data_IF_507703770547
#
_entry.id   IF_507703770547
#
_cell.length_a   1.000
_cell.length_b   1.000
_cell.length_c   1.000
_cell.angle_alpha   90.00
_cell.angle_beta   90.00
_cell.angle_gamma   90.00
#
_symmetry.space_group_name_H-M   'P 1'
#
loop_
_entity.id
_entity.type
_entity.pdbx_description
1 polymer ?
#
# COMPACT_ATOMS: atom_id res chain seq x y z
N UNK A 1 6.28 -26.16 -23.19
CA UNK A 1 5.30 -25.03 -22.38
C UNK A 1 6.12 -23.68 -22.78
N UNK A 2 5.38 -22.97 -23.13
CA UNK A 2 6.28 -21.57 -23.24
C UNK A 2 6.74 -20.98 -21.70
N UNK A 3 7.79 -19.80 -21.60
CA UNK A 3 8.53 -19.18 -20.35
C UNK A 3 6.98 -18.49 -19.78
N UNK A 4 6.76 -17.71 -20.53
CA UNK A 4 5.92 -17.32 -20.02
C UNK A 4 4.37 -17.75 -18.95
N UNK A 5 4.02 -18.99 -19.63
CA UNK A 5 3.17 -19.69 -18.94
C UNK A 5 3.64 -20.24 -16.88
N UNK A 6 4.70 -20.46 -16.71
CA UNK A 6 5.22 -20.25 -15.42
C UNK A 6 5.89 -19.09 -14.45
N UNK A 7 6.17 -18.01 -14.96
CA UNK A 7 7.07 -16.34 -14.72
C UNK A 7 6.73 -15.60 -15.86
N UNK A 8 6.34 -14.45 -15.10
CA UNK A 8 5.88 -13.27 -15.48
C UNK A 8 6.86 -12.25 -14.64
N UNK A 9 6.96 -11.15 -15.44
CA UNK A 9 7.90 -10.09 -14.79
C UNK A 9 7.41 -8.80 -15.80
N UNK A 10 7.69 -7.47 -14.48
CA UNK A 10 8.05 -6.22 -15.59
C UNK A 10 8.79 -5.75 -14.69
N UNK A 11 8.79 -4.36 -15.39
CA UNK A 11 9.73 -3.44 -14.89
C UNK A 11 9.30 -2.00 -15.58
N UNK A 12 9.08 -0.62 -14.57
CA UNK A 12 8.66 0.87 -15.41
C UNK A 12 9.59 1.73 -14.25
N UNK A 13 10.01 2.85 -15.20
CA UNK A 13 10.42 3.71 -14.50
C UNK A 13 9.93 4.63 -15.17
N UNK A 14 9.56 6.00 -14.05
CA UNK A 14 8.62 6.77 -14.52
C UNK A 14 9.43 8.44 -13.85
N UNK A 15 8.86 9.07 -14.54
CA UNK A 15 8.92 10.49 -14.42
C UNK A 15 7.69 11.24 -14.48
N UNK A 16 7.09 12.00 -13.20
CA UNK A 16 5.91 12.69 -13.32
C UNK A 16 6.44 14.13 -12.56
N UNK A 17 6.38 15.02 -13.50
CA UNK A 17 6.09 16.43 -13.36
C UNK A 17 4.61 17.00 -13.49
N UNK A 18 4.44 17.53 -12.53
CA UNK A 18 3.17 17.99 -12.10
C UNK A 18 2.85 19.48 -11.64
N UNK A 19 2.40 19.93 -12.74
CA UNK A 19 2.92 21.73 -12.37
C UNK A 19 1.53 22.26 -13.06
N UNK A 20 0.97 23.59 -12.13
CA UNK A 20 0.46 24.29 -12.37
C UNK A 20 -1.41 23.64 -11.22
N UNK A 21 -0.97 23.03 -10.24
CA UNK A 21 -2.02 22.11 -9.76
C UNK A 21 -2.95 23.49 -9.11
N UNK A 22 -4.05 23.41 -9.10
CA UNK A 22 -4.86 23.57 -8.22
C UNK A 22 -6.33 22.94 -7.71
N UNK A 23 -5.60 22.53 -6.50
CA UNK A 23 -6.04 21.29 -5.87
C UNK A 23 -7.59 22.29 -4.69
N UNK A 24 -8.60 21.26 -4.42
CA UNK A 24 -9.72 21.68 -3.78
C UNK A 24 -9.24 21.70 -2.19
N UNK A 25 -9.37 22.28 -1.30
CA UNK A 25 -9.18 22.90 -0.51
C UNK A 25 -9.73 21.73 0.52
N UNK A 26 -9.20 20.69 1.25
CA UNK A 26 -8.83 19.64 1.69
C UNK A 26 -8.99 18.99 3.29
N UNK A 27 -10.45 18.77 3.77
CA UNK A 27 -9.87 18.32 5.48
C UNK A 27 -8.68 17.52 5.17
N UNK A 28 -8.43 17.08 4.75
CA UNK A 28 -7.71 15.82 4.72
C UNK A 28 -6.11 16.23 5.03
N UNK A 29 -6.24 17.94 4.40
CA UNK A 29 -4.85 18.56 4.60
C UNK A 29 -4.67 19.22 5.45
N UNK A 30 -5.51 18.96 6.62
CA UNK A 30 -5.93 20.14 7.89
C UNK A 30 -6.50 20.71 7.62
N UNK A 31 -7.40 21.22 6.51
CA UNK A 31 -8.04 22.89 6.65
C UNK A 31 -9.74 22.37 7.41
N UNK A 32 -9.67 22.98 8.57
CA UNK A 32 -11.50 22.75 9.08
C UNK A 32 -12.71 23.11 8.30
N UNK A 33 -11.95 24.13 7.15
CA UNK A 33 -13.18 24.90 6.27
C UNK A 33 -12.79 24.65 4.97
N UNK A 34 -13.11 23.71 4.25
CA UNK A 34 -12.98 22.38 3.24
C UNK A 34 -13.57 23.40 1.69
N UNK A 35 -13.11 24.57 1.90
CA UNK A 35 -14.16 25.34 0.67
C UNK A 35 -13.08 25.91 -0.18
N UNK A 36 -13.39 26.00 -1.77
CA UNK A 36 -12.35 26.76 -2.43
C UNK A 36 -11.34 26.01 -3.05
N UNK A 37 -11.21 26.36 -3.83
CA UNK A 37 -9.50 26.13 -4.37
C UNK A 37 -8.32 26.64 -4.45
N UNK A 38 -6.91 25.95 -3.43
CA UNK A 38 -5.51 26.48 -3.31
C UNK A 38 -5.14 26.26 -5.15
N UNK A 39 -3.54 27.01 -5.01
CA UNK A 39 -2.49 26.72 -5.63
C UNK A 39 -1.85 25.40 -5.01
N UNK A 40 -1.81 24.44 -5.53
CA UNK A 40 -1.02 23.04 -5.06
C UNK A 40 0.54 23.15 -5.70
N UNK A 41 0.87 23.95 -6.57
CA UNK A 41 2.14 24.16 -6.64
C UNK A 41 2.86 23.44 -7.53
N UNK A 42 3.91 22.89 -7.42
CA UNK A 42 4.24 21.91 -8.56
C UNK A 42 5.30 20.42 -7.85
N UNK A 43 5.16 19.08 -8.10
CA UNK A 43 5.66 18.17 -7.63
C UNK A 43 6.43 17.30 -8.70
N UNK A 44 7.61 16.83 -8.13
CA UNK A 44 8.18 16.07 -9.16
C UNK A 44 7.67 14.57 -8.26
N UNK A 45 7.26 13.26 -9.23
CA UNK A 45 7.77 12.03 -8.79
C UNK A 45 8.62 11.12 -9.24
N UNK A 46 9.23 10.42 -9.01
CA UNK A 46 9.59 9.70 -9.74
C UNK A 46 9.92 8.81 -9.24
N UNK A 47 10.44 7.36 -9.82
CA UNK A 47 10.47 6.12 -9.36
C UNK A 47 10.71 4.68 -10.55
N UNK A 48 11.24 3.70 -9.97
CA UNK A 48 10.70 2.59 -10.32
C UNK A 48 9.78 1.75 -9.59
N UNK A 49 9.39 0.74 -10.64
CA UNK A 49 7.86 -0.28 -10.25
C UNK A 49 8.18 -1.35 -11.06
N UNK A 50 8.79 -2.31 -10.00
CA UNK A 50 9.06 -3.89 -10.42
C UNK A 50 8.25 -4.92 -9.86
N UNK A 51 7.87 -5.90 -10.61
CA UNK A 51 6.77 -7.09 -10.49
C UNK A 51 7.33 -8.62 -10.52
N UNK A 52 6.89 -9.41 -10.21
CA UNK A 52 7.22 -10.57 -10.89
C UNK A 52 6.24 -11.56 -10.54
N UNK A 53 5.89 -12.71 -11.25
CA UNK A 53 5.17 -14.01 -10.93
C UNK A 53 5.72 -15.03 -11.02
N UNK A 54 6.34 -16.15 -10.38
CA UNK A 54 6.50 -16.98 -10.78
C UNK A 54 5.71 -18.99 -10.30
N UNK A 55 5.67 -19.97 -10.82
CA UNK A 55 4.43 -21.31 -10.52
C UNK A 55 5.94 -22.19 -10.67
N UNK A 56 6.71 -22.69 -9.31
CA UNK A 56 7.65 -23.76 -8.95
C UNK A 56 7.05 -24.60 -9.33
N UNK A 57 5.56 -25.23 -9.46
CA UNK A 57 5.21 -26.14 -9.31
C UNK A 57 4.37 -26.40 -10.63
N UNK A 58 4.05 -25.48 -11.69
CA UNK A 58 3.93 -25.57 -12.99
C UNK A 58 5.29 -25.61 -13.81
N UNK A 59 6.75 -24.85 -13.46
CA UNK A 59 8.07 -24.83 -13.49
C UNK A 59 8.45 -26.69 -13.99
N UNK A 60 8.17 -27.37 -12.25
CA UNK A 60 8.81 -28.25 -12.62
C UNK A 60 7.98 -29.89 -12.87
N UNK A 61 6.93 -28.97 -13.80
CA UNK A 61 5.75 -30.09 -14.33
C UNK A 61 5.40 -31.13 -12.75
N UNK A 62 5.07 -30.44 -12.13
CA UNK A 62 4.45 -30.51 -10.80
C UNK A 62 2.39 -30.88 -11.41
N UNK A 63 1.83 -31.92 -10.29
CA UNK A 63 0.60 -31.61 -10.51
C UNK A 63 0.03 -30.52 -9.15
N UNK A 64 1.15 -30.14 -8.50
CA UNK A 64 0.89 -28.78 -7.25
C UNK A 64 1.30 -27.61 -8.06
N UNK A 65 0.54 -26.40 -7.85
CA UNK A 65 1.10 -25.20 -7.83
C UNK A 65 1.62 -25.06 -6.47
N UNK A 66 2.75 -24.08 -7.10
CA UNK A 66 3.93 -23.01 -6.10
C UNK A 66 4.24 -22.04 -6.24
N UNK A 67 3.53 -21.03 -5.91
CA UNK A 67 3.48 -20.18 -6.77
C UNK A 67 4.25 -18.75 -5.53
N UNK A 68 5.28 -17.80 -6.25
CA UNK A 68 5.86 -16.74 -5.10
C UNK A 68 5.75 -15.73 -6.25
N UNK A 69 4.97 -14.26 -5.83
CA UNK A 69 4.68 -13.14 -6.58
C UNK A 69 5.44 -12.02 -5.39
N UNK A 70 5.87 -10.88 -6.15
CA UNK A 70 6.53 -9.82 -5.24
C UNK A 70 5.80 -8.74 -6.86
N UNK A 71 5.56 -7.12 -5.73
CA UNK A 71 5.83 -6.17 -6.17
C UNK A 71 6.49 -4.58 -5.48
N UNK A 72 7.21 -4.40 -6.13
CA UNK A 72 8.15 -3.36 -5.26
C UNK A 72 8.35 -1.89 -6.07
N UNK A 73 7.86 -0.73 -5.13
CA UNK A 73 7.35 0.59 -5.76
C UNK A 73 8.73 1.13 -4.77
N UNK A 74 9.85 2.12 -5.77
CA UNK A 74 10.82 2.61 -4.86
C UNK A 74 10.62 4.13 -5.60
N UNK A 75 9.95 5.23 -4.59
CA UNK A 75 10.04 6.15 -5.75
C UNK A 75 10.01 7.68 -4.71
N UNK A 76 10.53 8.97 -4.97
CA UNK A 76 10.44 10.10 -4.18
C UNK A 76 9.44 10.81 -5.19
N UNK A 77 9.00 11.62 -4.22
CA UNK A 77 7.52 12.55 -4.41
C UNK A 77 7.83 13.69 -3.60
N UNK A 78 8.27 14.85 -4.33
CA UNK A 78 8.56 15.89 -3.75
C UNK A 78 7.96 17.54 -4.06
N UNK A 79 7.85 18.49 -3.52
CA UNK A 79 7.39 19.95 -3.91
C UNK A 79 8.86 20.49 -4.87
N UNK A 80 8.47 20.57 -6.06
CA UNK A 80 9.45 20.61 -6.96
C UNK A 80 9.45 21.93 -7.05
N UNK A 81 9.13 23.30 -6.60
CA UNK A 81 8.97 24.62 -7.01
C UNK A 81 8.84 25.22 -5.71
N UNK A 82 9.25 26.69 -5.50
CA UNK A 82 8.63 27.56 -4.37
C UNK A 82 7.14 27.34 -4.25
N UNK A 83 7.33 27.27 -2.98
CA UNK A 83 5.44 26.50 -2.36
C UNK A 83 5.28 27.48 -0.72
N UNK A 84 4.95 28.22 -0.52
CA UNK A 84 5.05 29.04 0.99
C UNK A 84 3.32 28.71 1.34
N UNK A 85 3.44 28.55 2.71
CA UNK A 85 2.24 27.65 3.78
C UNK A 85 2.62 28.77 4.82
N UNK A 86 1.43 28.82 5.89
CA UNK A 86 1.72 29.48 7.45
C UNK A 86 1.32 28.12 8.04
N UNK A 87 2.53 28.46 8.87
CA UNK A 87 2.44 27.82 9.79
C UNK A 87 3.01 28.54 11.25
N UNK A 88 1.68 28.35 12.35
CA UNK A 88 2.34 29.08 13.30
C UNK A 88 2.31 30.58 13.32
N UNK A 89 1.55 30.89 11.72
CA UNK A 89 1.80 32.31 11.41
C UNK A 89 3.36 32.92 11.20
N UNK A 90 3.85 32.01 10.92
CA UNK A 90 4.99 32.03 10.39
C UNK A 90 4.93 31.63 8.52
N UNK A 91 5.64 32.13 7.76
CA UNK A 91 5.45 31.60 6.46
C UNK A 91 6.80 30.67 6.03
N UNK A 92 6.49 29.69 5.64
CA UNK A 92 7.31 28.49 5.35
C UNK A 92 7.51 27.78 4.00
N UNK A 93 8.41 27.93 3.49
CA UNK A 93 8.61 27.46 1.94
C UNK A 93 8.88 25.91 2.06
N UNK A 94 7.80 25.50 1.09
CA UNK A 94 8.13 23.52 1.78
C UNK A 94 8.63 22.69 0.29
N UNK A 95 9.20 23.84 -0.43
CA UNK A 95 10.28 23.16 -1.88
C UNK A 95 10.77 22.05 -0.89
N UNK A 96 11.45 21.36 -2.35
CA UNK A 96 12.32 19.78 -1.64
C UNK A 96 11.51 18.74 -0.27
N UNK A 97 10.47 19.33 0.27
CA UNK A 97 9.70 18.41 1.54
C UNK A 97 8.91 17.67 0.44
N UNK A 98 9.21 16.34 1.15
CA UNK A 98 8.08 14.95 1.18
C UNK A 98 6.88 15.41 0.54
N UNK A 99 5.94 14.95 -0.30
CA UNK A 99 4.70 15.18 -0.34
C UNK A 99 3.88 14.21 0.71
N UNK A 100 3.09 14.63 1.87
CA UNK A 100 1.97 13.67 2.28
C UNK A 100 1.42 12.74 2.09
N UNK A 101 1.61 11.18 2.75
CA UNK A 101 1.12 10.21 2.09
C UNK A 101 2.07 9.66 1.14
N UNK A 102 2.87 10.14 0.66
CA UNK A 102 3.95 9.36 -0.04
C UNK A 102 5.14 8.49 0.42
N UNK A 103 5.02 7.25 0.44
CA UNK A 103 6.32 6.47 1.13
C UNK A 103 6.90 6.28 -0.21
N UNK A 104 8.29 5.66 0.10
CA UNK A 104 9.48 6.34 -0.69
C UNK A 104 9.78 4.59 -1.16
N UNK A 105 9.39 3.72 -0.46
CA UNK A 105 9.35 2.23 -0.36
C UNK A 105 7.78 1.35 0.18
N UNK A 106 7.25 0.99 -1.27
CA UNK A 106 6.46 0.13 -1.07
C UNK A 106 6.43 -1.76 -1.60
N UNK A 107 6.17 -2.65 -0.57
CA UNK A 107 6.53 -3.85 -1.35
C UNK A 107 5.33 -4.76 -0.95
N UNK A 108 4.79 -5.44 -1.50
CA UNK A 108 3.76 -6.82 -1.80
C UNK A 108 4.51 -7.95 -2.26
N UNK A 109 4.46 -8.82 -1.14
CA UNK A 109 5.07 -10.36 -1.50
C UNK A 109 4.11 -11.16 -1.19
N UNK A 110 3.68 -12.40 -1.95
CA UNK A 110 2.82 -13.35 -1.50
C UNK A 110 3.37 -14.82 -2.54
N UNK A 111 3.44 -16.02 -1.34
CA UNK A 111 3.58 -17.40 -1.67
C UNK A 111 2.31 -18.13 -1.09
N UNK A 112 1.93 -19.14 -2.03
CA UNK A 112 1.03 -19.60 -2.61
C UNK A 112 1.21 -21.00 -2.70
N UNK A 113 -0.09 -21.86 -2.14
CA UNK A 113 0.49 -23.68 -2.05
C UNK A 113 -1.11 -23.91 -3.13
N UNK A 114 -1.27 -24.19 -4.21
CA UNK A 114 -2.46 -24.96 -4.43
C UNK A 114 -2.15 -26.82 -4.61
N UNK A 115 -2.54 -27.29 -4.08
CA UNK A 115 -2.82 -29.23 -3.87
C UNK A 115 -3.56 -29.41 -4.86
N UNK A 116 -2.91 -30.31 -5.51
CA UNK A 116 -4.06 -30.99 -6.82
C UNK A 116 -5.48 -31.94 -6.03
N UNK A 117 -5.59 -32.17 -4.43
CA UNK A 117 -6.34 -32.19 -3.89
C UNK A 117 -7.75 -31.34 -3.15
N UNK A 118 -7.15 -30.54 -3.50
CA UNK A 118 -8.55 -29.02 -3.40
C UNK A 118 -7.83 -28.52 -2.47
N UNK A 119 -7.12 -28.64 -1.61
CA UNK A 119 -6.57 -27.49 -0.46
C UNK A 119 -5.51 -26.62 -1.14
N UNK A 120 -5.53 -25.11 -0.47
CA UNK A 120 -4.80 -24.14 -1.33
C UNK A 120 -4.60 -23.75 -0.02
N UNK A 121 -3.11 -22.96 0.49
CA UNK A 121 -2.84 -22.03 1.22
C UNK A 121 -2.43 -20.73 0.42
N UNK A 122 -2.14 -19.59 0.89
CA UNK A 122 -2.14 -18.10 0.70
C UNK A 122 -1.18 -17.39 1.90
N UNK A 123 0.15 -16.81 1.77
CA UNK A 123 0.48 -15.81 2.93
C UNK A 123 0.99 -14.87 2.11
N UNK A 124 1.09 -13.44 2.47
CA UNK A 124 1.50 -12.54 1.76
C UNK A 124 1.16 -11.21 2.16
N UNK A 125 2.45 -10.62 2.43
CA UNK A 125 3.19 -9.40 3.06
C UNK A 125 2.90 -7.93 2.27
N UNK A 126 2.72 -6.84 3.18
CA UNK A 126 2.76 -5.83 2.72
C UNK A 126 3.28 -4.93 3.43
N UNK A 127 4.57 -4.34 2.95
CA UNK A 127 5.27 -3.27 3.13
C UNK A 127 5.05 -2.14 2.87
N UNK A 128 5.01 -0.69 3.92
CA UNK A 128 4.88 0.58 3.60
C UNK A 128 5.82 1.09 4.13
N UNK A 129 6.83 2.13 3.57
CA UNK A 129 8.27 2.88 4.27
C UNK A 129 7.00 3.93 5.07
N UNK A 130 7.72 4.65 6.09
CA UNK A 130 7.70 5.55 6.53
C UNK A 130 7.00 7.11 6.06
N UNK A 131 6.45 7.64 6.05
CA UNK A 131 5.72 8.62 5.37
C UNK A 131 5.25 9.88 6.65
N UNK A 132 5.40 10.85 5.84
CA UNK A 132 4.77 12.57 6.53
C UNK A 132 3.04 12.72 6.49
N UNK A 133 2.33 13.10 7.18
CA UNK A 133 1.28 14.05 7.12
C UNK A 133 0.63 15.26 6.46
N UNK A 134 1.80 15.85 6.42
CA UNK A 134 1.67 17.45 6.43
C UNK A 134 3.28 17.34 5.68
N UNK A 135 2.80 18.94 5.06
CA UNK A 135 3.75 19.62 3.97
C UNK A 135 4.72 19.89 4.55
N UNK A 136 5.28 20.61 5.87
CA UNK A 136 6.69 20.34 6.98
C UNK A 136 7.30 19.44 6.93
N UNK A 137 6.58 18.01 6.84
CA UNK A 137 7.20 16.87 7.33
C UNK A 137 7.53 17.17 8.71
N UNK A 138 6.91 17.67 9.63
CA UNK A 138 6.61 17.03 10.83
C UNK A 138 7.22 15.73 11.49
N UNK A 139 7.94 15.52 11.98
CA UNK A 139 8.41 14.54 12.81
C UNK A 139 8.29 13.72 14.22
N UNK A 140 7.87 15.20 14.92
CA UNK A 140 7.03 15.21 15.86
C UNK A 140 5.41 14.83 15.92
N UNK A 141 4.80 14.14 16.47
CA UNK A 141 3.06 14.26 16.09
C UNK A 141 2.38 15.33 17.01
N UNK A 142 1.30 15.89 16.38
CA UNK A 142 0.94 17.09 17.36
C UNK A 142 0.01 16.61 18.64
N UNK A 143 -0.02 17.46 19.45
CA UNK A 143 -1.09 16.94 20.36
C UNK A 143 -2.63 16.77 20.23
N UNK A 144 -3.14 16.62 19.25
CA UNK A 144 -4.36 16.65 18.31
C UNK A 144 -4.15 15.26 17.33
N UNK A 145 -2.76 15.00 17.29
CA UNK A 145 -2.25 13.57 16.47
C UNK A 145 -2.71 13.96 14.92
N UNK A 146 -3.23 14.71 14.40
CA UNK A 146 -3.06 15.34 13.25
C UNK A 146 -2.07 15.09 12.35
N UNK A 147 -1.02 15.41 12.95
CA UNK A 147 0.55 15.60 11.90
C UNK A 147 1.07 15.03 12.78
N UNK A 148 2.33 14.81 11.56
CA UNK A 148 3.45 14.39 12.37
C UNK A 148 3.93 12.42 11.66
N UNK A 149 5.31 12.33 11.78
CA UNK A 149 5.38 10.98 11.07
C UNK A 149 4.63 9.70 11.36
N UNK A 150 4.31 8.93 10.47
CA UNK A 150 3.67 7.62 10.39
C UNK A 150 4.65 6.72 10.45
N UNK A 151 5.35 5.85 11.19
CA UNK A 151 6.17 4.57 11.08
C UNK A 151 5.62 3.75 9.94
N UNK A 152 7.12 3.06 9.37
CA UNK A 152 6.83 1.93 8.26
C UNK A 152 5.95 0.85 8.96
N UNK A 153 5.14 0.32 8.27
CA UNK A 153 5.17 -1.34 8.41
C UNK A 153 4.48 -2.32 8.06
N UNK A 154 4.95 -4.02 7.76
CA UNK A 154 4.62 -4.84 7.43
C UNK A 154 3.23 -5.65 7.92
N UNK A 155 2.17 -5.46 7.25
CA UNK A 155 1.46 -6.50 7.18
C UNK A 155 1.18 -7.91 6.75
N UNK A 156 1.23 -8.75 7.59
CA UNK A 156 1.44 -10.17 7.43
C UNK A 156 -0.23 -10.55 6.85
N UNK A 157 -0.74 -11.66 5.92
CA UNK A 157 -2.02 -11.86 5.81
C UNK A 157 -2.36 -13.11 5.73
N UNK A 158 -2.76 -13.80 5.66
CA UNK A 158 -3.02 -15.69 5.47
C UNK A 158 -4.44 -16.37 5.51
N UNK A 159 -4.81 -17.01 4.38
CA UNK A 159 -5.82 -17.68 3.53
C UNK A 159 -5.43 -19.18 3.60
N UNK A 160 -6.48 -20.16 3.95
CA UNK A 160 -6.37 -21.39 3.42
C UNK A 160 -7.95 -21.83 3.03
N UNK A 161 -8.22 -22.20 2.37
CA UNK A 161 -8.88 -22.95 1.23
C UNK A 161 -8.92 -24.26 1.23
N UNK A 162 -9.85 -24.91 0.97
CA UNK A 162 -10.77 -26.03 0.08
C UNK A 162 -11.56 -25.98 -0.70
N UNK A 163 -11.11 -26.32 -1.99
CA UNK A 163 -12.42 -26.93 -2.83
C UNK A 163 -12.48 -28.03 -2.74
N UNK A 164 -13.78 -28.45 -2.52
CA UNK A 164 -14.29 -29.59 -2.13
C UNK A 164 -14.17 -30.27 -4.03
N UNK A 165 -13.72 -31.39 -3.88
CA UNK A 165 -13.45 -32.90 -4.58
C UNK A 165 -15.20 -33.06 -5.28
N UNK A 166 -15.47 -32.82 -6.43
CA UNK A 166 -16.40 -33.45 -7.54
C UNK A 166 -17.99 -32.86 -7.04
N UNK A 167 -17.64 -31.33 -5.88
CA UNK A 167 -18.56 -30.40 -6.20
C UNK A 167 -18.63 -29.59 -6.12
N UNK A 168 -19.82 -28.20 -6.56
CA UNK A 168 -19.25 -27.10 -6.53
C UNK A 168 -19.50 -26.33 -5.54
N UNK A 169 -18.62 -26.41 -4.27
CA UNK A 169 -19.10 -25.76 -2.92
C UNK A 169 -17.29 -25.70 -2.91
N UNK A 170 -17.39 -24.43 -1.91
CA UNK A 170 -15.67 -23.83 -1.62
C UNK A 170 -15.75 -23.73 -0.14
N UNK A 171 -14.73 -23.88 1.03
CA UNK A 171 -14.36 -23.42 2.36
C UNK A 171 -13.50 -22.50 2.25
N UNK A 172 -13.49 -21.45 2.82
CA UNK A 172 -12.29 -20.37 3.07
C UNK A 172 -12.38 -20.20 4.83
N UNK A 173 -10.99 -19.86 4.95
CA UNK A 173 -10.36 -19.13 6.41
C UNK A 173 -9.30 -18.23 5.82
N UNK A 174 -9.93 -17.22 6.03
CA UNK A 174 -9.20 -15.74 6.54
C UNK A 174 -8.47 -15.35 7.42
N UNK A 175 -6.96 -14.87 7.69
CA UNK A 175 -6.82 -14.28 8.64
C UNK A 175 -6.14 -12.98 8.37
N UNK A 176 -6.41 -11.63 8.33
CA UNK A 176 -6.20 -10.57 8.14
C UNK A 176 -5.19 -9.87 9.40
N UNK A 177 -3.60 -9.42 9.08
CA UNK A 177 -3.16 -8.86 10.26
C UNK A 177 -2.69 -10.04 11.22
N UNK A 178 -2.08 -11.10 10.49
CA UNK A 178 -1.74 -12.80 11.34
C UNK A 178 -0.94 -12.30 12.69
N UNK A 179 -0.31 -10.84 12.56
CA UNK A 179 0.96 -11.10 13.97
C UNK A 179 0.12 -9.67 14.63
N UNK A 180 -1.11 -9.71 14.12
CA UNK A 180 -1.49 -8.24 15.46
C UNK A 180 -0.78 -7.45 15.03
N UNK A 181 0.00 -6.56 13.97
CA UNK A 181 0.91 -5.61 14.13
C UNK A 181 -0.19 -4.09 14.78
N UNK A 182 0.32 -3.40 15.63
CA UNK A 182 -0.59 -2.28 16.06
C UNK A 182 0.16 -1.08 15.19
N UNK A 183 -0.62 -0.47 14.35
CA UNK A 183 -0.23 0.64 13.33
C UNK A 183 -0.91 1.52 12.75
N UNK A 184 -0.31 2.96 12.74
CA UNK A 184 -0.81 4.33 12.58
C UNK A 184 -1.79 4.08 11.00
N UNK A 185 -2.27 3.66 10.47
CA UNK A 185 -3.12 3.84 9.05
C UNK A 185 -2.98 4.98 8.33
N UNK A 186 -3.98 6.29 9.44
CA UNK A 186 -3.75 7.84 8.81
C UNK A 186 -3.49 8.44 10.04
N UNK A 187 -3.28 9.60 9.89
CA UNK A 187 -3.23 10.95 10.87
C UNK A 187 -4.74 11.84 10.44
N UNK A 188 -4.85 12.22 9.40
CA UNK A 188 -5.77 13.05 8.10
C UNK A 188 -7.44 12.37 7.79
N UNK A 189 -8.57 13.20 8.37
CA UNK A 189 -8.46 14.61 8.89
C UNK A 189 -8.77 14.52 9.99
N UNK A 190 -9.18 13.81 10.89
CA UNK A 190 -9.71 13.85 12.14
C UNK A 190 -8.89 13.27 13.20
N UNK A 191 -7.15 12.47 13.02
CA UNK A 191 -6.32 12.42 14.48
C UNK A 191 -6.14 11.08 13.68
N UNK A 192 -5.47 10.61 14.91
CA UNK A 192 -4.92 9.15 14.50
C UNK A 192 -6.21 7.81 14.48
N UNK A 193 -5.67 7.33 13.40
CA UNK A 193 -6.78 6.09 12.74
C UNK A 193 -5.75 5.16 12.76
N UNK A 194 -6.12 4.31 13.60
CA UNK A 194 -5.45 2.82 13.47
C UNK A 194 -5.70 1.73 12.40
N UNK A 195 -4.62 0.76 12.21
CA UNK A 195 -5.04 -0.34 11.15
C UNK A 195 -6.23 -0.73 12.11
N UNK A 196 -6.12 -1.70 10.50
CA UNK A 196 -7.23 -3.00 11.07
C UNK A 196 -6.18 -3.91 11.96
N UNK A 197 -6.96 -4.45 13.05
CA UNK A 197 -6.48 -5.39 13.94
C UNK A 197 -6.27 -6.57 13.37
N UNK A 198 -5.80 -7.97 14.38
CA UNK A 198 -6.25 -8.98 13.56
C UNK A 198 -7.47 -9.56 13.34
N UNK A 199 -7.77 -10.05 12.19
CA UNK A 199 -9.44 -10.16 11.53
C UNK A 199 -9.51 -11.44 11.06
N UNK A 200 -10.20 -12.38 11.93
CA UNK A 200 -10.51 -13.91 11.17
C UNK A 200 -11.75 -13.68 10.89
N UNK A 201 -12.03 -14.36 9.15
CA UNK A 201 -13.16 -14.58 8.51
C UNK A 201 -13.35 -16.08 8.11
N UNK A 202 -13.92 -16.64 8.36
CA UNK A 202 -14.53 -18.11 7.37
C UNK A 202 -15.65 -17.92 6.53
N UNK A 203 -15.62 -18.59 5.36
CA UNK A 203 -16.87 -18.71 4.36
C UNK A 203 -16.98 -19.85 4.10
N UNK A 204 -18.35 -20.01 3.53
CA UNK A 204 -18.43 -20.74 2.05
C UNK A 204 -19.34 -20.55 1.48
N UNK A 205 -19.12 -21.19 0.09
CA UNK A 205 -19.02 -20.56 -1.38
C UNK A 205 -19.78 -21.64 -1.85
N UNK A 206 -21.04 -21.83 -2.62
CA UNK A 206 -21.52 -23.16 -4.05
C UNK A 206 -21.53 -22.24 -5.23
N UNK A 207 -21.42 -22.74 -6.03
CA UNK A 207 -21.36 -22.17 -7.66
C UNK A 207 -22.84 -23.19 -8.07
N UNK A 208 -23.75 -22.49 -8.56
CA UNK A 208 -24.68 -22.64 -9.14
C UNK A 208 -24.60 -23.06 -10.98
#
# INVERSE_FOLDING_TARGET
MKFNDYFNAEITGFILDFQNQIIPVSNSSGNSNASGVVNGGQTLHKGIEAGFQIDLGKMAGLKNSYTFESSITVQGSEYSNDRFISVNGSTVNVKENKLPYAANLMIWNAAGINLHNGFGFRVSGNYIGAQFTDEINSEVPSANGRTGKISSRYIVDANAYYRIPKTNANLNLSVKNLTDQRYISSRRPEGIRVGLPRLITAGFEIFL
#
